data_IF_889167299866
#
_entry.id   IF_889167299866
#
_cell.length_a   1.000
_cell.length_b   1.000
_cell.length_c   1.000
_cell.angle_alpha   90.00
_cell.angle_beta   90.00
_cell.angle_gamma   90.00
#
_symmetry.space_group_name_H-M   'P 1'
#
loop_
_entity.id
_entity.type
_entity.pdbx_description
1 polymer ?
#
# COMPACT_ATOMS: atom_id res chain seq x y z
N UNK A 1 -0.39 3.58 14.10
CA UNK A 1 0.21 2.85 13.03
C UNK A 1 -0.63 2.22 12.59
N UNK A 2 -0.59 2.10 10.98
CA UNK A 2 -1.53 1.28 10.30
C UNK A 2 -1.11 0.26 9.63
N UNK A 3 -0.97 -0.79 9.40
CA UNK A 3 -0.86 -2.13 9.16
C UNK A 3 -1.47 -2.97 8.02
N UNK A 4 -0.61 -3.81 7.09
CA UNK A 4 -1.52 -4.34 5.81
C UNK A 4 -2.81 -4.86 6.30
N UNK A 5 -2.54 -5.11 7.86
CA UNK A 5 -4.32 -6.00 8.50
C UNK A 5 -5.20 -5.10 8.35
N UNK A 6 -4.94 -3.85 8.76
CA UNK A 6 -5.63 -2.67 8.71
C UNK A 6 -6.45 -1.98 7.79
N UNK A 7 -5.77 -2.25 6.51
CA UNK A 7 -6.55 -1.68 4.98
C UNK A 7 -7.85 -2.51 4.73
N UNK A 8 -8.65 -1.65 3.81
CA UNK A 8 -10.10 -1.94 3.82
C UNK A 8 -9.69 -3.35 2.71
N UNK A 9 -11.28 -3.78 2.45
CA UNK A 9 -10.74 -5.04 1.67
C UNK A 9 -10.94 -4.16 0.28
N UNK A 10 -9.93 -4.87 -0.71
CA UNK A 10 -9.24 -4.29 -1.57
C UNK A 10 -8.43 -3.32 -1.91
N UNK A 11 -7.96 -2.85 -1.13
CA UNK A 11 -6.89 -2.09 -1.04
C UNK A 11 -5.63 -2.72 -0.97
N UNK A 12 -5.60 -4.30 -0.54
CA UNK A 12 -4.19 -5.09 -0.28
C UNK A 12 -4.10 -5.11 -1.61
N UNK A 13 -4.91 -5.83 -2.61
CA UNK A 13 -4.98 -5.88 -4.02
C UNK A 13 -4.63 -4.95 -5.04
N UNK A 14 -5.49 -3.91 -4.78
CA UNK A 14 -5.07 -2.56 -5.82
C UNK A 14 -3.10 -2.24 -5.24
N UNK A 15 -2.86 -2.37 -3.67
CA UNK A 15 -1.30 -1.99 -3.32
C UNK A 15 -0.27 -3.40 -4.02
N UNK A 16 -1.18 -4.34 -4.11
CA UNK A 16 -0.11 -5.32 -5.39
C UNK A 16 0.19 -5.01 -6.32
N UNK A 17 -1.16 -4.42 -7.15
CA UNK A 17 -1.17 -4.31 -8.57
C UNK A 17 -0.60 -2.88 -8.78
N UNK A 18 -0.38 -1.98 -7.77
CA UNK A 18 0.40 -0.81 -8.00
C UNK A 18 2.07 -1.10 -7.97
N UNK A 19 2.45 -2.28 -7.07
CA UNK A 19 3.85 -2.40 -6.98
C UNK A 19 4.07 -3.19 -8.47
N UNK A 20 3.40 -4.17 -8.83
CA UNK A 20 3.62 -5.16 -10.21
C UNK A 20 3.83 -3.73 -11.68
N UNK A 21 3.19 -2.89 -11.15
CA UNK A 21 3.28 -1.52 -12.44
C UNK A 21 4.62 -0.81 -11.99
N UNK A 22 5.06 -0.88 -10.75
CA UNK A 22 6.49 -0.11 -10.35
C UNK A 22 6.04 1.24 -9.94
N UNK A 23 4.88 1.78 -9.52
CA UNK A 23 4.52 2.52 -9.39
C UNK A 23 5.83 3.45 -7.88
N UNK A 24 6.25 4.32 -7.79
CA UNK A 24 6.70 4.65 -6.53
C UNK A 24 5.72 4.77 -5.29
N UNK A 25 6.35 4.66 -3.81
CA UNK A 25 5.34 4.46 -2.42
C UNK A 25 4.32 5.67 -2.49
N UNK A 26 5.38 7.42 -2.80
CA UNK A 26 4.46 7.87 -2.76
C UNK A 26 3.34 8.06 -3.22
N UNK A 27 3.39 7.87 -4.69
CA UNK A 27 1.90 7.59 -5.54
C UNK A 27 1.17 6.47 -5.41
N UNK A 28 1.63 5.35 -4.42
CA UNK A 28 0.58 4.21 -4.49
C UNK A 28 -0.44 4.71 -2.86
N UNK A 29 0.51 5.70 -1.89
CA UNK A 29 -0.16 6.56 -0.93
C UNK A 29 -1.23 7.18 -1.79
N UNK A 30 -1.25 8.03 -2.37
CA UNK A 30 -1.58 9.27 -3.42
C UNK A 30 -3.04 8.57 -3.30
N UNK A 31 -2.63 7.40 -4.63
CA UNK A 31 -3.59 7.07 -4.87
C UNK A 31 -5.31 6.58 -3.82
N UNK A 32 -4.06 5.15 -2.81
CA UNK A 32 -5.26 4.55 -2.02
C UNK A 32 -6.02 5.61 -0.98
N UNK A 33 -4.96 6.49 -0.93
CA UNK A 33 -5.53 7.40 0.14
C UNK A 33 -6.78 8.20 -1.11
N UNK A 34 -7.25 8.59 -2.11
CA UNK A 34 -7.73 9.00 -2.65
C UNK A 34 -9.30 7.87 -2.88
N UNK A 35 -8.40 6.72 -3.20
CA UNK A 35 -9.77 5.65 -3.18
C UNK A 35 -10.50 5.34 -2.01
N UNK A 36 -9.84 5.49 -1.21
CA UNK A 36 -10.09 4.24 -0.01
C UNK A 36 -10.37 5.60 1.27
N UNK A 37 -10.38 7.38 1.47
CA UNK A 37 -10.13 7.47 2.19
C UNK A 37 -9.02 7.45 3.32
N UNK A 38 -8.33 7.28 3.28
CA UNK A 38 -6.68 6.55 3.46
C UNK A 38 -6.01 8.07 4.25
N UNK A 39 -5.44 7.67 5.39
CA UNK A 39 -4.31 8.65 5.42
C UNK A 39 -2.49 8.36 5.52
N UNK A 40 -2.15 7.58 4.61
CA UNK A 40 -1.09 6.68 4.33
C UNK A 40 0.06 7.83 4.02
N UNK A 41 0.72 7.96 4.66
CA UNK A 41 1.88 8.32 4.27
C UNK A 41 2.72 7.16 3.13
N UNK A 42 4.07 8.35 2.38
CA UNK A 42 4.85 7.40 1.93
C UNK A 42 5.56 6.51 2.37
N UNK A 43 6.12 6.55 3.66
CA UNK A 43 6.99 5.69 4.67
C UNK A 43 6.15 4.67 5.66
N UNK A 44 4.50 4.71 5.16
CA UNK A 44 3.85 3.84 6.03
C UNK A 44 3.96 2.80 4.36
N UNK A 45 3.90 3.74 3.11
CA UNK A 45 3.58 2.87 2.17
C UNK A 45 4.64 1.76 1.79
N UNK A 46 5.85 2.46 2.19
CA UNK A 46 7.69 1.87 2.09
C UNK A 46 7.11 0.49 3.55
N UNK A 47 6.64 0.91 4.19
CA UNK A 47 7.17 -0.42 5.17
C UNK A 47 5.97 -1.46 4.90
N UNK A 48 4.40 -1.49 4.31
CA UNK A 48 3.72 -2.39 3.68
C UNK A 48 4.59 -2.94 2.77
N UNK A 49 5.21 -2.23 2.10
CA UNK A 49 6.26 -2.87 0.84
C UNK A 49 6.90 -4.11 0.95
N UNK A 50 7.78 -3.48 2.62
CA UNK A 50 8.79 -4.69 2.81
C UNK A 50 7.87 -5.95 3.39
N UNK A 51 7.15 -5.72 4.36
CA UNK A 51 6.37 -6.71 4.08
C UNK A 51 5.53 -7.41 3.47
N UNK A 52 4.95 -7.37 2.59
CA UNK A 52 4.23 -7.83 1.32
C UNK A 52 5.03 -8.47 0.79
N UNK A 53 6.53 -7.78 0.70
CA UNK A 53 7.62 -9.22 0.11
C UNK A 53 8.45 -10.15 0.96
N UNK A 54 7.90 -9.88 2.24
CA UNK A 54 8.37 -10.95 2.59
C UNK A 54 8.04 -12.07 3.11
N UNK A 55 6.21 -11.69 2.74
CA UNK A 55 5.17 -12.85 2.66
C UNK A 55 5.33 -13.40 1.60
N UNK A 56 5.60 -12.96 0.51
CA UNK A 56 5.45 -13.44 -0.90
C UNK A 56 6.91 -14.37 -1.05
N UNK A 57 7.75 -14.19 0.24
CA UNK A 57 9.02 -15.45 -0.31
C UNK A 57 8.56 -16.64 0.71
#
# INVERSE_FOLDING_TARGET
>A
MIELTDLPDGALEDMKRYVSYAWPPGRIAQMLNRAYDLNLTRETVIGMLRRLKHECE
#
